data_IF_329759288833
#
_entry.id   IF_329759288833
#
_cell.length_a   1.000
_cell.length_b   1.000
_cell.length_c   1.000
_cell.angle_alpha   90.00
_cell.angle_beta   90.00
_cell.angle_gamma   90.00
#
_symmetry.space_group_name_H-M   'P 1'
#
loop_
_entity.id
_entity.type
_entity.pdbx_description
1 polymer ?
#
# COMPACT_ATOMS: atom_id res chain seq x y z
N UNK A 1 15.75 2.87 28.70
CA UNK A 1 15.34 2.17 27.17
C UNK A 1 15.55 2.76 26.21
N UNK A 2 16.60 1.92 25.40
CA UNK A 2 17.10 2.65 24.32
C UNK A 2 15.98 2.15 22.77
N UNK A 3 16.14 2.88 21.50
CA UNK A 3 15.24 2.21 20.79
C UNK A 3 16.55 2.21 19.63
N UNK A 4 17.07 1.12 18.87
CA UNK A 4 17.88 1.12 17.78
C UNK A 4 16.98 1.32 16.53
N UNK A 5 17.32 2.19 15.29
CA UNK A 5 16.83 2.59 14.52
C UNK A 5 17.78 2.60 13.15
N UNK A 6 17.47 2.19 11.99
CA UNK A 6 18.42 1.41 10.97
C UNK A 6 17.35 2.04 9.84
N UNK A 7 17.64 2.37 8.57
CA UNK A 7 17.20 2.67 7.08
C UNK A 7 18.04 2.69 6.53
N UNK A 8 17.06 1.74 5.25
CA UNK A 8 17.59 1.60 4.24
C UNK A 8 16.68 2.63 2.57
N UNK A 9 18.02 3.08 2.74
CA UNK A 9 16.83 4.37 1.00
C UNK A 9 18.55 4.39 0.22
N UNK A 10 18.20 5.40 -0.89
CA UNK A 10 18.98 6.04 -1.20
C UNK A 10 20.09 7.17 -0.91
N UNK A 11 21.22 7.42 -1.08
CA UNK A 11 22.00 8.05 -0.77
C UNK A 11 21.45 9.74 -1.17
N UNK A 12 20.91 9.88 -2.15
CA UNK A 12 20.30 10.78 -2.63
C UNK A 12 18.66 11.73 -1.85
N UNK A 13 18.43 10.76 -0.81
CA UNK A 13 17.37 10.79 -0.19
C UNK A 13 16.22 10.43 -0.51
N UNK A 14 16.18 10.51 -1.75
CA UNK A 14 15.20 10.24 -2.76
C UNK A 14 14.10 9.10 -2.29
N UNK A 15 14.87 7.86 -2.28
CA UNK A 15 13.77 7.13 -2.05
C UNK A 15 14.06 5.76 -0.20
N UNK A 16 13.05 5.52 0.35
CA UNK A 16 13.08 5.53 1.55
C UNK A 16 12.44 3.41 1.48
N UNK A 17 13.62 2.65 1.54
CA UNK A 17 12.54 1.28 0.87
C UNK A 17 12.15 0.94 2.31
N UNK A 18 13.05 0.76 3.73
CA UNK A 18 12.62 0.31 4.70
C UNK A 18 13.26 1.11 6.25
N UNK A 19 12.51 1.21 6.86
CA UNK A 19 12.77 2.02 8.30
C UNK A 19 12.52 0.89 9.17
N UNK A 20 13.45 0.06 9.58
CA UNK A 20 13.17 -0.62 11.08
C UNK A 20 13.39 0.05 12.61
N UNK A 21 13.08 -0.09 13.29
CA UNK A 21 12.76 0.05 14.75
C UNK A 21 12.83 -0.91 16.04
N UNK A 22 13.50 -1.08 16.56
CA UNK A 22 13.72 -2.33 17.41
C UNK A 22 13.82 -1.11 19.35
N UNK A 23 13.24 -2.06 20.32
CA UNK A 23 12.79 -1.33 21.36
C UNK A 23 12.74 -2.60 22.56
N UNK A 24 12.28 -3.58 22.14
CA UNK A 24 12.74 -4.88 22.90
C UNK A 24 12.71 -6.02 22.18
N UNK A 25 13.92 -7.14 23.22
CA UNK A 25 14.70 -8.04 22.20
C UNK A 25 13.11 -9.00 22.28
N UNK A 26 12.43 -9.59 23.27
CA UNK A 26 11.59 -10.20 23.80
C UNK A 26 9.76 -10.13 23.51
N UNK A 27 10.14 -8.71 22.06
CA UNK A 27 8.71 -8.92 21.97
C UNK A 27 8.29 -9.63 20.43
N UNK A 28 6.83 -9.62 19.98
CA UNK A 28 6.75 -9.92 18.87
C UNK A 28 7.56 -9.06 17.71
N UNK A 29 7.83 -9.44 16.38
CA UNK A 29 8.20 -8.64 15.97
C UNK A 29 7.22 -8.38 14.46
N UNK A 30 7.26 -6.77 13.87
CA UNK A 30 6.26 -6.60 13.06
C UNK A 30 6.53 -6.04 11.90
N UNK A 31 6.24 -6.61 10.70
CA UNK A 31 6.84 -6.31 9.09
C UNK A 31 5.26 -5.20 9.14
N UNK A 32 5.39 -3.73 8.79
CA UNK A 32 4.40 -3.27 8.08
C UNK A 32 4.14 -2.29 6.74
N UNK A 33 3.56 -2.83 5.96
CA UNK A 33 3.75 -2.41 4.71
C UNK A 33 2.51 -1.32 4.23
N UNK A 34 3.16 0.16 4.44
CA UNK A 34 2.30 1.32 3.75
C UNK A 34 1.94 1.17 2.22
N UNK A 35 2.11 2.79 1.97
CA UNK A 35 1.79 3.40 0.67
C UNK A 35 2.83 3.77 0.05
N UNK A 36 3.38 5.07 0.81
CA UNK A 36 4.49 5.27 0.44
C UNK A 36 5.86 6.41 1.93
N UNK A 37 6.47 6.33 1.82
CA UNK A 37 7.35 6.92 3.08
C UNK A 37 7.14 8.67 2.86
N UNK A 38 7.55 8.95 4.21
CA UNK A 38 7.51 10.51 4.50
C UNK A 38 8.99 11.35 5.11
N UNK A 39 9.61 10.02 5.46
CA UNK A 39 10.80 10.34 5.68
C UNK A 39 12.33 9.82 5.40
N UNK A 40 12.89 10.57 4.65
CA UNK A 40 14.40 10.48 4.25
C UNK A 40 14.75 9.88 4.98
N UNK A 41 16.18 9.01 4.49
CA UNK A 41 17.42 8.25 5.20
C UNK A 41 17.57 9.05 6.51
N UNK A 42 18.43 10.36 5.96
CA UNK A 42 19.20 11.24 7.03
C UNK A 42 17.65 11.51 8.04
N UNK A 43 17.07 11.54 7.91
CA UNK A 43 16.06 12.24 9.30
C UNK A 43 15.27 11.08 9.74
N UNK A 44 15.90 9.56 9.91
CA UNK A 44 15.20 8.56 10.52
C UNK A 44 15.06 8.78 11.85
N UNK A 45 15.61 9.42 12.81
CA UNK A 45 14.94 9.49 13.96
C UNK A 45 14.00 10.16 13.95
N UNK A 46 12.96 10.71 12.98
CA UNK A 46 11.79 11.52 13.09
C UNK A 46 11.24 10.82 12.95
N UNK A 47 9.88 10.59 13.47
CA UNK A 47 8.57 10.16 13.27
C UNK A 47 7.27 11.21 12.37
N UNK A 48 6.98 10.57 11.34
CA UNK A 48 5.61 11.39 10.40
C UNK A 48 4.56 10.99 12.01
N UNK A 49 3.49 11.56 11.19
CA UNK A 49 2.41 11.20 12.32
C UNK A 49 1.79 9.62 12.06
N UNK A 50 2.05 8.84 11.19
CA UNK A 50 1.81 7.54 11.22
C UNK A 50 2.29 6.73 11.77
N UNK A 51 3.87 6.53 11.77
CA UNK A 51 4.55 6.10 12.82
C UNK A 51 4.70 6.88 13.90
N UNK A 52 4.14 7.40 14.48
CA UNK A 52 3.59 8.37 15.86
C UNK A 52 3.17 7.25 16.04
N UNK A 53 1.76 6.96 15.67
CA UNK A 53 0.38 6.66 15.90
C UNK A 53 1.03 5.18 16.60
N UNK A 54 1.71 4.60 15.28
CA UNK A 54 1.91 3.27 15.24
C UNK A 54 2.61 2.82 16.53
N UNK A 55 3.41 3.34 17.03
CA UNK A 55 4.68 3.64 18.30
C UNK A 55 3.80 3.99 19.60
N UNK A 56 3.00 4.59 19.72
CA UNK A 56 1.77 4.84 20.45
C UNK A 56 0.84 3.36 20.95
N UNK A 57 0.97 2.06 19.83
CA UNK A 57 0.37 1.05 20.20
C UNK A 57 1.01 -0.12 19.84
N UNK A 58 2.41 -0.17 19.54
CA UNK A 58 3.03 -1.32 20.24
C UNK A 58 2.72 -1.86 21.18
N UNK A 59 2.70 -1.56 22.24
CA UNK A 59 2.11 -2.53 23.25
C UNK A 59 1.12 -2.95 23.02
N UNK A 60 0.10 -2.49 22.38
CA UNK A 60 -1.48 -3.34 21.99
C UNK A 60 -1.28 -4.38 21.55
N UNK A 61 -0.56 -4.78 20.75
CA UNK A 61 0.03 -5.77 19.78
C UNK A 61 1.22 -6.63 20.83
N UNK A 62 1.42 -6.29 21.50
CA UNK A 62 3.36 -7.15 22.29
C UNK A 62 4.32 -6.90 21.07
N UNK A 63 4.69 -5.88 20.15
CA UNK A 63 5.67 -5.51 19.08
C UNK A 63 7.18 -5.38 20.28
N UNK A 64 7.96 -5.66 19.62
CA UNK A 64 9.48 -5.62 20.57
C UNK A 64 10.29 -4.78 19.26
N UNK A 65 9.83 -5.11 17.88
CA UNK A 65 10.42 -4.81 16.49
C UNK A 65 9.49 -4.22 15.51
N UNK A 66 9.63 -3.31 14.77
CA UNK A 66 8.74 -3.02 13.61
C UNK A 66 9.86 -2.58 12.56
N UNK A 67 9.42 -3.02 11.78
CA UNK A 67 10.24 -2.87 9.93
C UNK A 67 8.81 -2.48 9.32
N UNK A 68 8.77 -0.84 8.88
CA UNK A 68 8.07 -0.11 8.05
C UNK A 68 8.24 -0.30 6.48
N UNK A 69 7.84 -1.00 5.61
CA UNK A 69 7.74 -1.01 4.14
C UNK A 69 6.90 -0.29 3.40
N UNK A 70 6.96 0.37 2.20
CA UNK A 70 5.92 1.09 1.53
C UNK A 70 5.69 0.67 0.32
N UNK A 71 4.75 0.43 -0.56
CA UNK A 71 4.72 0.25 -1.66
C UNK A 71 5.38 0.90 -2.65
N UNK A 72 5.68 2.37 -2.58
CA UNK A 72 6.81 2.78 -3.08
C UNK A 72 7.72 3.26 -2.59
N UNK A 73 8.77 2.92 -2.73
CA UNK A 73 10.35 3.74 -2.00
C UNK A 73 10.30 5.29 -1.99
N UNK A 74 9.53 5.74 -2.92
CA UNK A 74 9.90 7.19 -3.20
C UNK A 74 9.21 8.08 -2.53
N UNK A 75 10.29 8.70 -1.58
CA UNK A 75 9.81 9.74 -0.27
C UNK A 75 8.76 11.04 -1.26
N UNK A 76 7.29 11.21 -0.18
CA UNK A 76 6.87 12.21 -0.36
C UNK A 76 6.26 12.97 0.61
N UNK A 77 6.57 14.34 0.73
CA UNK A 77 5.53 15.11 1.66
C UNK A 77 4.29 15.86 0.68
N UNK A 78 3.32 15.43 1.53
CA UNK A 78 2.37 15.98 1.49
C UNK A 78 1.22 15.17 0.15
N UNK A 79 0.41 15.39 -0.68
CA UNK A 79 -0.24 14.10 -1.60
C UNK A 79 0.36 13.88 -2.92
N UNK A 80 1.09 12.89 -2.99
CA UNK A 80 1.65 12.72 -4.07
C UNK A 80 0.80 12.95 -5.49
N UNK A 81 1.79 13.17 -6.33
CA UNK A 81 1.23 12.97 -7.62
C UNK A 81 1.52 12.33 -8.46
N UNK A 82 0.66 11.37 -9.46
CA UNK A 82 0.93 10.06 -10.11
C UNK A 82 2.76 9.78 -11.05
N UNK A 83 3.24 10.86 -11.35
CA UNK A 83 4.52 11.21 -11.95
C UNK A 83 5.33 10.95 -10.82
N UNK A 84 5.02 10.86 -9.14
CA UNK A 84 5.81 10.64 -8.50
C UNK A 84 6.23 9.13 -8.00
N UNK A 85 5.46 8.64 -8.43
CA UNK A 85 5.07 7.43 -8.09
C UNK A 85 5.31 6.18 -9.10
N UNK A 86 6.13 6.51 -10.30
CA UNK A 86 5.81 5.81 -10.82
C UNK A 86 6.62 3.89 -10.70
N UNK A 87 7.78 3.91 -9.87
CA UNK A 87 8.18 2.79 -9.70
C UNK A 87 7.93 2.23 -8.23
N UNK A 88 7.27 1.33 -8.26
CA UNK A 88 6.87 0.18 -6.63
C UNK A 88 8.26 -0.30 -5.89
N UNK A 89 8.13 -0.44 -4.97
CA UNK A 89 9.27 -1.09 -4.41
C UNK A 89 8.62 -2.88 -4.05
N UNK A 90 8.54 -3.24 -4.80
CA UNK A 90 7.89 -4.62 -4.64
C UNK A 90 9.28 -6.01 -4.52
N UNK A 91 10.33 -5.94 -5.54
CA UNK A 91 10.89 -6.33 -5.55
C UNK A 91 11.69 -6.55 -4.33
N UNK A 92 11.89 -5.35 -3.32
CA UNK A 92 12.44 -5.01 -2.12
C UNK A 92 11.65 -6.29 -1.43
N UNK A 93 10.23 -5.46 -1.40
CA UNK A 93 9.34 -6.61 -0.11
C UNK A 93 9.66 -8.34 -0.58
N UNK A 94 9.61 -8.36 -1.67
CA UNK A 94 9.63 -9.80 -1.73
C UNK A 94 10.70 -10.49 -1.67
N UNK A 95 11.63 -9.63 -1.52
CA UNK A 95 13.20 -10.37 -0.93
C UNK A 95 13.04 -9.97 0.61
N UNK A 96 12.63 -8.97 1.15
CA UNK A 96 12.55 -9.36 2.67
C UNK A 96 11.43 -10.72 2.97
N UNK A 97 10.38 -10.72 1.94
CA UNK A 97 9.25 -12.27 2.11
C UNK A 97 10.15 -13.24 2.12
N UNK A 98 11.66 -13.18 1.27
CA UNK A 98 12.28 -14.57 1.29
C UNK A 98 12.82 -14.80 2.51
N UNK A 99 13.17 -13.97 3.93
CA UNK A 99 13.57 -14.07 5.23
C UNK A 99 13.44 -15.61 5.41
N UNK A 100 14.33 -16.41 6.36
CA UNK A 100 14.29 -17.63 7.09
C UNK A 100 13.42 -17.37 7.90
N UNK A 101 13.31 -16.28 8.53
CA UNK A 101 12.08 -16.21 9.73
C UNK A 101 10.96 -14.81 9.37
N UNK A 102 10.79 -15.45 8.63
CA UNK A 102 9.95 -14.06 8.03
C UNK A 102 8.28 -14.64 8.55
N UNK A 103 7.82 -16.08 8.87
CA UNK A 103 6.69 -16.67 9.82
C UNK A 103 6.97 -16.43 10.90
N UNK A 104 7.87 -15.25 11.31
CA UNK A 104 7.82 -15.09 13.24
C UNK A 104 7.51 -13.84 12.86
N UNK A 105 6.84 -12.88 11.83
CA UNK A 105 6.61 -11.41 11.86
C UNK A 105 5.18 -11.51 12.00
N UNK A 106 4.53 -10.57 12.45
CA UNK A 106 3.28 -9.97 11.86
C UNK A 106 3.35 -9.47 10.23
N UNK A 107 2.58 -9.79 9.84
CA UNK A 107 2.75 -8.69 8.56
C UNK A 107 1.34 -8.70 8.09
N UNK A 108 1.55 -6.62 8.40
CA UNK A 108 0.31 -5.56 8.74
C UNK A 108 0.10 -5.29 7.57
N UNK A 109 -0.96 -5.25 6.74
CA UNK A 109 -1.38 -4.67 6.22
C UNK A 109 -1.58 -3.03 6.34
N UNK A 110 -1.46 -1.94 5.94
CA UNK A 110 -1.77 -0.94 6.60
C UNK A 110 -1.79 0.79 5.47
N UNK A 111 -2.07 0.52 4.08
CA UNK A 111 -2.12 1.38 2.78
C UNK A 111 -3.04 2.40 3.31
N UNK A 112 -4.01 2.26 3.72
CA UNK A 112 -5.22 2.45 3.34
C UNK A 112 -6.04 2.77 2.31
N UNK A 113 -6.83 3.82 1.66
CA UNK A 113 -7.35 3.95 0.57
C UNK A 113 -6.75 4.64 -0.78
N UNK A 114 -5.46 5.21 -0.28
CA UNK A 114 -5.20 6.11 -0.54
C UNK A 114 -4.92 5.39 -2.35
N UNK A 115 -4.45 6.42 -3.37
CA UNK A 115 -4.20 6.06 -4.48
C UNK A 115 -5.01 4.78 -4.88
N UNK A 116 -6.79 4.64 -4.45
CA UNK A 116 -7.34 3.35 -4.67
C UNK A 116 -7.69 3.53 -6.19
N UNK A 117 -7.85 4.38 -6.83
CA UNK A 117 -7.94 4.38 -8.97
C UNK A 117 -6.72 4.89 -9.39
N UNK A 118 -5.79 4.68 -8.72
CA UNK A 118 -4.43 4.73 -9.94
C UNK A 118 -3.90 3.56 -10.29
N UNK A 119 -3.60 3.09 -11.76
CA UNK A 119 -3.98 1.54 -12.22
C UNK A 119 -2.37 1.26 -11.28
N UNK A 120 -1.43 1.88 -11.76
CA UNK A 120 -0.31 1.15 -11.44
C UNK A 120 -0.11 0.59 -9.71
N UNK A 121 -1.16 1.73 -8.97
CA UNK A 121 -1.12 1.19 -7.54
C UNK A 121 -2.34 -0.07 -7.52
N UNK A 122 -2.97 -0.29 -8.56
CA UNK A 122 -3.93 -1.14 -8.31
C UNK A 122 -3.24 -2.69 -8.79
N UNK A 123 -2.28 -2.81 -9.59
CA UNK A 123 -1.40 -3.56 -10.14
C UNK A 123 -0.26 -3.72 -9.34
N UNK A 124 0.07 -2.90 -8.44
CA UNK A 124 1.28 -3.29 -7.51
C UNK A 124 0.33 -3.69 -6.31
N UNK A 125 -0.43 -3.52 -5.80
CA UNK A 125 -1.40 -4.18 -4.80
C UNK A 125 -1.63 -5.44 -5.24
N UNK A 126 -2.04 -5.59 -6.28
CA UNK A 126 -2.61 -7.57 -7.19
C UNK A 126 -1.15 -8.34 -6.92
N UNK A 127 -0.35 -7.36 -7.49
CA UNK A 127 1.13 -8.06 -7.56
C UNK A 127 1.55 -9.05 -5.90
N UNK A 128 1.94 -7.80 -5.28
CA UNK A 128 2.01 -7.76 -3.62
C UNK A 128 1.00 -8.84 -3.13
N UNK A 129 -0.29 -9.00 -2.81
CA UNK A 129 -0.98 -9.95 -2.73
C UNK A 129 -0.95 -10.87 -3.16
N UNK A 130 -0.50 -11.45 -4.64
CA UNK A 130 -0.39 -12.47 -5.06
C UNK A 130 1.06 -13.15 -4.24
N UNK A 131 1.77 -12.32 -4.27
CA UNK A 131 2.99 -13.01 -3.38
C UNK A 131 2.53 -13.51 -1.88
N UNK A 132 1.65 -12.87 -1.24
CA UNK A 132 1.34 -13.36 -0.11
C UNK A 132 0.49 -14.12 0.22
N UNK A 133 0.02 -14.06 -0.84
CA UNK A 133 -1.19 -15.50 -1.22
C UNK A 133 -0.13 -16.82 -1.18
N UNK A 134 0.57 -16.53 -2.19
CA UNK A 134 1.74 -17.75 -2.61
C UNK A 134 2.18 -18.58 -1.58
N UNK A 135 3.03 -17.30 -0.72
CA UNK A 135 3.68 -17.87 0.22
C UNK A 135 2.76 -18.36 1.41
N UNK A 136 1.66 -17.99 1.65
CA UNK A 136 0.48 -18.38 2.56
C UNK A 136 0.65 -17.87 3.93
N UNK A 137 1.71 -16.78 4.06
CA UNK A 137 1.97 -15.48 5.21
C UNK A 137 0.38 -15.33 5.80
N UNK A 138 0.44 -15.14 7.32
CA UNK A 138 -0.48 -14.89 7.86
C UNK A 138 -0.57 -13.23 7.78
N UNK A 139 -1.49 -12.47 7.24
CA UNK A 139 -1.60 -11.15 6.91
C UNK A 139 -2.46 -10.45 7.49
N UNK A 140 -2.14 -9.48 8.74
CA UNK A 140 -2.99 -8.37 9.29
C UNK A 140 -3.02 -7.31 9.01
N UNK A 141 -4.18 -6.96 9.36
CA UNK A 141 -4.27 -5.49 9.51
C UNK A 141 -5.06 -4.85 10.96
N UNK A 142 -4.69 -3.30 11.19
CA UNK A 142 -5.39 -2.84 12.51
C UNK A 142 -6.60 -2.12 12.36
N UNK A 143 -7.13 -2.38 13.22
CA UNK A 143 -8.92 -2.44 13.90
C UNK A 143 -8.88 -1.66 15.41
N UNK A 144 -9.90 -1.38 15.62
CA UNK A 144 -10.24 -0.94 16.85
C UNK A 144 -11.77 -1.78 17.08
N UNK A 145 -12.24 -2.00 18.18
CA UNK A 145 -13.58 -2.63 18.74
C UNK A 145 -14.83 -1.31 18.00
N UNK A 146 -15.63 -1.80 17.53
CA UNK A 146 -17.24 -1.43 17.19
C UNK A 146 -16.60 -0.73 15.49
N UNK A 147 -15.01 -0.93 14.88
CA UNK A 147 -15.19 -0.10 13.47
C UNK A 147 -15.40 -1.11 12.81
N UNK A 148 -16.15 -1.17 11.64
CA UNK A 148 -16.32 -1.53 10.52
C UNK A 148 -15.37 -1.79 9.31
N UNK A 149 -14.56 -2.53 9.35
CA UNK A 149 -13.30 -2.45 8.40
C UNK A 149 -13.81 -2.75 7.22
N UNK A 150 -13.92 -1.98 6.37
CA UNK A 150 -14.08 -2.28 4.40
C UNK A 150 -12.44 -3.11 4.18
N UNK A 151 -12.49 -4.27 4.21
CA UNK A 151 -11.78 -5.46 3.51
C UNK A 151 -10.42 -5.09 2.91
N UNK A 152 -11.04 -4.28 1.62
CA UNK A 152 -10.07 -3.83 0.38
C UNK A 152 -9.21 -2.79 1.07
N UNK A 153 -9.26 -2.09 1.90
CA UNK A 153 -8.04 -1.14 2.03
C UNK A 153 -7.27 -1.08 2.95
N UNK A 154 -7.40 -2.08 4.16
CA UNK A 154 -6.70 -1.83 5.21
C UNK A 154 -7.10 -0.68 5.81
N UNK A 155 -6.75 -0.37 7.12
CA UNK A 155 -7.51 0.89 7.86
C UNK A 155 -5.56 1.85 8.17
N UNK A 156 -5.31 2.76 7.25
CA UNK A 156 -4.01 3.55 7.58
C UNK A 156 -4.21 4.34 8.53
N UNK A 157 -2.79 3.74 9.88
CA UNK A 157 -2.48 4.21 11.08
C UNK A 157 -2.83 5.63 11.31
N UNK A 158 -2.55 6.79 10.37
CA UNK A 158 -3.20 7.74 10.65
C UNK A 158 -4.37 8.19 11.02
N UNK A 159 -5.61 7.22 10.13
CA UNK A 159 -6.83 7.53 10.33
C UNK A 159 -7.14 6.79 11.66
N UNK A 160 -6.64 6.00 12.43
CA UNK A 160 -6.99 5.89 13.46
C UNK A 160 -6.48 6.28 14.85
N UNK A 161 -5.07 6.74 14.24
CA UNK A 161 -4.62 7.73 15.22
C UNK A 161 -5.39 9.21 15.43
N UNK A 162 -6.23 9.77 14.05
CA UNK A 162 -6.35 10.66 14.83
C UNK A 162 -8.34 10.88 15.19
N UNK A 163 -8.84 9.76 15.20
CA UNK A 163 -10.02 9.23 15.40
C UNK A 163 -10.28 8.47 16.74
N UNK A 164 -9.62 7.51 16.97
CA UNK A 164 -9.25 6.02 17.99
C UNK A 164 -7.56 6.31 18.74
N UNK A 165 -7.25 7.26 18.92
CA UNK A 165 -6.10 7.20 19.69
C UNK A 165 -6.18 6.98 21.17
N UNK A 166 -7.36 6.85 21.91
CA UNK A 166 -7.31 6.56 23.00
C UNK A 166 -7.87 4.96 22.86
N UNK A 167 -8.23 4.52 21.92
CA UNK A 167 -8.72 3.01 21.87
C UNK A 167 -7.91 2.13 21.71
N UNK A 168 -8.33 1.12 22.43
CA UNK A 168 -6.87 -0.17 22.27
C UNK A 168 -7.17 -1.05 21.24
N UNK A 169 -6.17 -0.43 20.17
CA UNK A 169 -5.65 -1.09 18.71
C UNK A 169 -5.60 -2.60 18.52
N UNK A 170 -6.25 -3.09 17.77
CA UNK A 170 -5.72 -5.06 17.76
C UNK A 170 -5.63 -5.31 16.24
N UNK A 171 -4.77 -6.13 16.10
CA UNK A 171 -4.92 -7.16 14.90
C UNK A 171 -5.93 -8.20 14.11
N UNK A 172 -6.60 -7.97 13.47
CA UNK A 172 -7.20 -9.05 12.98
C UNK A 172 -6.94 -9.51 11.62
N UNK A 173 -7.10 -11.11 11.15
CA UNK A 173 -7.03 -11.02 9.61
C UNK A 173 -7.30 -10.54 8.45
N UNK A 174 -6.04 -10.11 7.66
CA UNK A 174 -6.63 -9.18 6.42
C UNK A 174 -7.17 -10.25 5.45
N UNK A 175 -8.45 -10.36 4.74
CA UNK A 175 -8.55 -11.28 3.70
C UNK A 175 -8.34 -10.80 2.28
N UNK A 176 -6.88 -11.54 2.12
CA UNK A 176 -5.66 -11.06 1.08
C UNK A 176 -6.96 -11.69 -0.22
N UNK A 177 -7.04 -13.34 -0.11
CA UNK A 177 -7.97 -13.68 -1.43
C UNK A 177 -9.05 -13.10 -1.82
N UNK A 178 -9.87 -12.73 -0.78
CA UNK A 178 -11.30 -11.55 -1.04
C UNK A 178 -10.92 -10.18 -1.76
N UNK A 179 -9.98 -9.68 -0.97
CA UNK A 179 -9.35 -8.34 -1.49
C UNK A 179 -8.50 -8.28 -3.61
N UNK A 180 -7.92 -9.60 -2.99
CA UNK A 180 -7.34 -9.64 -4.65
C UNK A 180 -8.36 -10.01 -5.61
N UNK A 181 -9.19 -10.73 -5.16
CA UNK A 181 -10.50 -11.56 -6.23
C UNK A 181 -11.08 -9.99 -6.76
N UNK A 182 -11.50 -8.96 -5.77
CA UNK A 182 -12.07 -7.70 -6.25
C UNK A 182 -11.26 -7.19 -6.46
N UNK A 183 -10.00 -6.76 -6.73
CA UNK A 183 -9.20 -5.83 -7.09
C UNK A 183 -8.88 -6.25 -8.81
N UNK A 184 -8.73 -7.39 -8.86
CA UNK A 184 -9.02 -8.25 -9.96
C UNK A 184 -9.85 -7.91 -10.75
N UNK A 185 -11.40 -7.97 -10.40
CA UNK A 185 -12.62 -7.65 -11.20
C UNK A 185 -12.78 -6.00 -11.40
N UNK A 186 -12.06 -5.42 -10.68
CA UNK A 186 -11.97 -3.89 -10.85
C UNK A 186 -11.34 -3.95 -12.54
N UNK A 187 -10.30 -4.00 -12.33
CA UNK A 187 -9.42 -4.23 -13.79
C UNK A 187 -9.80 -4.43 -14.87
N UNK A 188 -10.50 -5.61 -14.70
CA UNK A 188 -11.10 -6.71 -15.80
C UNK A 188 -12.31 -5.62 -16.70
N UNK A 189 -13.26 -4.82 -15.22
CA UNK A 189 -14.38 -4.22 -15.94
C UNK A 189 -13.94 -2.87 -16.58
N UNK A 190 -13.03 -2.17 -15.89
CA UNK A 190 -12.54 -0.67 -16.74
C UNK A 190 -12.02 -1.46 -17.85
N UNK A 191 -11.04 -2.15 -18.54
CA UNK A 191 -10.72 -2.76 -19.23
C UNK A 191 -11.76 -3.19 -20.55
N UNK A 192 -13.02 -4.06 -20.24
CA UNK A 192 -14.50 -3.74 -20.43
C UNK A 192 -14.86 -2.57 -20.93
N UNK A 193 -15.08 -1.52 -20.17
CA UNK A 193 -15.35 -0.37 -20.42
C UNK A 193 -14.56 0.67 -21.63
N UNK A 194 -13.57 0.64 -21.25
CA UNK A 194 -12.70 1.37 -22.34
C UNK A 194 -12.52 0.87 -23.83
N UNK A 195 -12.81 -0.75 -23.92
CA UNK A 195 -12.51 -1.18 -25.08
C UNK A 195 -14.64 -0.93 -25.77
N UNK A 196 -15.64 -0.88 -25.21
CA UNK A 196 -16.92 -0.30 -25.67
C UNK A 196 -17.09 1.24 -25.86
N UNK A 197 -15.95 2.12 -25.12
CA UNK A 197 -15.92 3.11 -25.62
C UNK A 197 -15.04 3.34 -27.02
N UNK A 198 -13.85 2.79 -26.74
CA UNK A 198 -12.93 3.25 -28.23
C UNK A 198 -13.98 2.74 -29.35
N UNK A 199 -14.34 1.32 -29.63
CA UNK A 199 -15.28 0.81 -30.42
C UNK A 199 -16.73 1.87 -31.03
N UNK A 200 -17.24 2.60 -29.80
CA UNK A 200 -18.02 3.67 -30.12
C UNK A 200 -17.41 4.79 -30.68
N UNK A 201 -16.39 5.08 -30.18
CA UNK A 201 -15.53 6.52 -31.16
C UNK A 201 -14.89 6.34 -32.86
N UNK A 202 -14.61 4.94 -33.01
CA UNK A 202 -14.16 4.65 -34.19
C UNK A 202 -15.78 4.72 -35.06
N UNK A 203 -17.15 4.18 -34.20
CA UNK A 203 -18.51 4.05 -35.11
C UNK A 203 -18.49 5.51 -35.76
N UNK A 204 -18.28 6.36 -34.68
CA UNK A 204 -18.39 7.75 -34.90
C UNK A 204 -17.72 8.37 -36.21
N UNK A 205 -16.77 8.31 -35.70
CA UNK A 205 -15.57 8.83 -36.96
C UNK A 205 -15.68 8.12 -37.96
N UNK A 206 -16.48 7.16 -38.41
CA UNK A 206 -16.40 6.62 -40.05
C UNK A 206 -17.48 6.92 -40.26
N UNK A 207 -19.00 7.16 -39.58
CA UNK A 207 -19.90 7.58 -39.70
C UNK A 207 -19.90 9.26 -40.33
N UNK A 208 -18.96 9.92 -39.53
CA UNK A 208 -19.03 11.39 -40.26
C UNK A 208 -17.67 11.04 -41.74
N UNK A 209 -16.93 10.49 -41.47
CA UNK A 209 -15.74 10.51 -42.72
C UNK A 209 -16.93 10.01 -43.88
N UNK A 210 -17.85 9.04 -43.90
CA UNK A 210 -18.97 8.73 -44.93
C UNK A 210 -19.74 10.13 -45.26
N UNK A 211 -20.24 10.77 -44.34
CA UNK A 211 -21.01 12.13 -44.86
C UNK A 211 -20.74 13.31 -45.39
N UNK A 212 -18.99 13.50 -45.52
CA UNK A 212 -18.80 14.25 -45.93
C UNK A 212 -18.07 13.60 -47.62
N UNK A 213 -17.68 12.91 -48.04
CA UNK A 213 -17.56 12.33 -49.25
C UNK A 213 -19.01 12.17 -50.12
N UNK A 214 -19.87 12.55 -49.59
CA UNK A 214 -21.28 12.36 -50.34
C UNK A 214 -21.77 13.44 -50.58
N UNK A 215 -20.59 14.51 -50.65
CA UNK A 215 -21.32 16.26 -51.44
C UNK A 215 -20.64 16.95 -52.16
N UNK A 216 -19.87 15.72 -52.87
CA UNK A 216 -19.11 16.45 -54.22
C UNK A 216 -19.49 15.74 -55.21
N UNK A 217 -20.72 15.83 -55.48
CA UNK A 217 -21.31 15.01 -56.57
C UNK A 217 -22.39 15.76 -56.84
N UNK A 218 -22.86 17.15 -57.40
CA UNK A 218 -23.70 17.66 -57.85
C UNK A 218 -23.14 18.79 -59.09
#
# INVERSE_FOLDING_TARGET
>A
MTMDVAVIGTDDGKNTFEIQRKWKDNGKKAIVIGMYPTITAEKCEMLDVSNMHLLNHVNDFGWGEMRMLNLYATVVNGKPSVSQLKENSLAYIEEILEEKDINTYDIVIAWGNSLSTHQNTIKAKIDLLSILLKKKLNVKCITVDGLSVNASYGIHPLYLGLHYSKSKWKLIDYPVKDVLGELEKNVKSEKTAEKKIGKKVEKKVKTVEKSETGKDSK
#
